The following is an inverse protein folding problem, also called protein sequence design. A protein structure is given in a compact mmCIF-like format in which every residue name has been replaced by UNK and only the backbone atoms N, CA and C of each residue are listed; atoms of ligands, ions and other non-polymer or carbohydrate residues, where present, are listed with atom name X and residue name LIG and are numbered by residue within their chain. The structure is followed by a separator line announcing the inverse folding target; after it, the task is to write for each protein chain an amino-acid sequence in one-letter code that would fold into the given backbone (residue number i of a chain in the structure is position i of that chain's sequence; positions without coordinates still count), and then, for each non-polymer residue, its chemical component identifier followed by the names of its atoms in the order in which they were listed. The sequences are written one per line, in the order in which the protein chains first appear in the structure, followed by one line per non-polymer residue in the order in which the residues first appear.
data_IF_226851908588
#
_entry.id   IF_226851908588
#
_cell.length_a   1.000
_cell.length_b   1.000
_cell.length_c   1.000
_cell.angle_alpha   90.00
_cell.angle_beta   90.00
_cell.angle_gamma   90.00
#
_symmetry.space_group_name_H-M   'P 1'
#
loop_
_entity.id
_entity.type
_entity.pdbx_description
1 polymer ?
#
# COMPACT_ATOMS: atom_id res chain seq x y z
N UNK A 1 5.60 11.32 -5.33
CA UNK A 1 5.39 11.15 -3.45
C UNK A 1 6.00 11.79 -2.99
N UNK A 2 5.88 12.20 -1.57
CA UNK A 2 6.37 13.28 -0.71
C UNK A 2 7.38 12.18 0.40
N UNK A 3 8.49 12.59 0.46
CA UNK A 3 9.35 12.15 1.40
C UNK A 3 8.49 12.23 2.75
N UNK A 4 8.80 10.66 3.63
CA UNK A 4 8.15 10.50 5.13
C UNK A 4 8.83 9.69 5.63
N UNK A 5 8.99 9.92 7.06
CA UNK A 5 9.73 8.90 8.05
C UNK A 5 8.65 8.18 8.96
N UNK A 6 8.36 6.76 8.93
CA UNK A 6 7.20 6.14 9.65
C UNK A 6 7.20 6.60 11.60
N UNK A 7 8.30 6.59 12.21
CA UNK A 7 9.04 6.92 13.34
C UNK A 7 9.93 7.31 13.62
N UNK A 8 9.90 8.34 14.84
CA UNK A 8 11.19 9.17 15.00
C UNK A 8 12.24 8.54 15.06
N UNK A 9 13.31 9.73 14.37
CA UNK A 9 14.71 9.15 14.56
C UNK A 9 15.38 10.59 14.96
N UNK A 10 16.51 10.08 15.64
CA UNK A 10 17.95 11.05 16.96
C UNK A 10 17.49 10.00 18.44
N UNK A 11 17.72 11.23 19.18
CA UNK A 11 17.53 10.88 20.79
C UNK A 11 16.06 10.18 21.07
N UNK A 12 15.64 9.48 22.13
CA UNK A 12 15.27 8.85 22.84
C UNK A 12 13.94 8.32 20.92
N UNK A 13 14.25 8.82 20.05
CA UNK A 13 13.72 8.01 18.84
C UNK A 13 13.45 6.35 19.27
N UNK A 14 12.32 5.70 18.26
CA UNK A 14 12.33 4.28 17.55
C UNK A 14 13.33 3.90 16.96
N UNK A 15 13.92 5.04 16.04
CA UNK A 15 15.45 4.55 15.44
C UNK A 15 14.93 3.65 14.23
N UNK A 16 13.93 3.70 13.65
CA UNK A 16 13.58 2.57 12.76
C UNK A 16 14.69 2.67 11.25
N UNK A 17 15.45 1.73 11.12
CA UNK A 17 16.38 1.60 10.25
C UNK A 17 16.22 2.17 9.15
N UNK A 18 15.09 1.78 8.57
CA UNK A 18 14.71 2.98 7.08
C UNK A 18 14.72 4.36 7.48
N UNK A 19 14.00 4.88 8.61
CA UNK A 19 13.49 6.13 8.70
C UNK A 19 14.91 6.69 9.41
N UNK A 20 15.89 6.19 9.88
CA UNK A 20 17.36 6.77 9.95
C UNK A 20 18.22 6.72 8.90
N UNK A 21 17.83 5.87 8.22
CA UNK A 21 18.25 6.13 6.33
C UNK A 21 18.55 7.13 5.76
N UNK A 22 17.01 7.23 5.87
CA UNK A 22 16.40 8.52 4.84
C UNK A 22 17.05 9.87 5.55
N UNK A 23 17.05 10.01 7.03
CA UNK A 23 17.17 11.14 7.83
C UNK A 23 18.89 11.22 7.18
N UNK A 24 19.77 10.06 7.53
CA UNK A 24 21.41 10.39 6.92
C UNK A 24 21.71 10.59 5.84
N UNK A 25 20.57 10.05 4.72
CA UNK A 25 20.55 11.05 3.38
C UNK A 25 20.74 12.32 3.47
N UNK A 26 19.52 12.58 4.14
CA UNK A 26 18.71 14.13 3.86
C UNK A 26 19.94 14.98 4.77
N UNK A 27 20.53 14.28 5.77
CA UNK A 27 21.62 15.07 6.61
C UNK A 27 22.88 15.63 5.73
N UNK A 28 23.14 14.24 4.97
CA UNK A 28 24.45 14.19 3.58
C UNK A 28 24.68 15.25 2.98
N UNK A 29 23.21 15.94 1.79
CA UNK A 29 22.62 16.58 1.49
C UNK A 29 22.91 18.12 1.59
N UNK A 30 22.95 18.17 3.01
CA UNK A 30 23.09 19.25 3.34
C UNK A 30 24.58 19.72 3.87
N UNK A 31 25.44 18.64 3.44
CA UNK A 31 26.67 18.30 4.47
C UNK A 31 27.36 19.98 3.49
N UNK A 32 27.69 20.10 2.51
CA UNK A 32 28.06 21.85 1.58
C UNK A 32 28.32 22.26 2.33
N UNK A 33 26.85 22.51 2.98
CA UNK A 33 26.47 23.96 3.29
C UNK A 33 26.88 24.32 4.98
N UNK A 34 27.59 23.07 5.75
CA UNK A 34 27.81 22.73 6.94
C UNK A 34 29.24 21.96 7.53
N UNK A 35 30.26 22.59 6.71
CA UNK A 35 31.34 22.17 7.25
C UNK A 35 31.84 22.30 9.02
N UNK A 36 32.09 21.66 9.34
CA UNK A 36 33.48 20.64 9.22
C UNK A 36 32.79 19.01 9.33
N UNK A 37 31.38 18.66 9.58
CA UNK A 37 30.75 17.35 9.73
C UNK A 37 31.03 16.56 8.77
N UNK A 38 31.84 15.67 8.97
CA UNK A 38 31.84 14.23 8.12
C UNK A 38 31.07 13.48 7.72
N UNK A 39 31.34 12.78 6.46
CA UNK A 39 30.21 12.59 6.14
C UNK A 39 29.25 11.33 6.71
N UNK A 40 27.85 10.81 7.25
CA UNK A 40 27.40 10.11 8.16
C UNK A 40 27.48 8.50 6.81
N UNK A 41 27.75 7.68 7.00
CA UNK A 41 27.56 6.06 6.79
C UNK A 41 25.82 5.77 6.54
N UNK A 42 25.41 5.86 5.36
CA UNK A 42 23.86 5.55 5.17
C UNK A 42 23.35 4.38 5.69
N UNK A 43 23.77 3.80 6.81
CA UNK A 43 23.54 2.25 7.34
C UNK A 43 22.34 2.38 8.24
N UNK A 44 21.85 3.11 8.50
CA UNK A 44 20.23 3.03 9.36
C UNK A 44 20.65 3.06 10.81
N UNK A 45 22.26 2.89 11.08
CA UNK A 45 22.41 3.04 12.38
C UNK A 45 22.26 4.51 13.47
N UNK A 46 21.53 4.70 14.11
CA UNK A 46 21.58 6.23 14.52
C UNK A 46 22.34 6.28 15.53
N UNK A 47 23.67 6.30 15.27
CA UNK A 47 24.78 6.38 16.10
C UNK A 47 24.98 7.83 16.86
N UNK A 48 26.02 8.05 17.43
CA UNK A 48 26.78 9.13 17.99
C UNK A 48 26.57 10.47 16.87
N UNK A 49 27.51 10.18 15.46
CA UNK A 49 27.72 10.85 14.60
C UNK A 49 26.25 10.93 14.00
N UNK A 50 25.15 10.66 14.10
CA UNK A 50 23.90 10.61 13.27
C UNK A 50 23.20 11.57 14.46
N UNK A 51 23.26 11.44 15.81
CA UNK A 51 22.78 12.29 16.34
C UNK A 51 23.15 13.56 16.48
N UNK A 52 24.84 13.96 16.59
CA UNK A 52 25.63 15.00 16.68
C UNK A 52 24.64 15.93 15.15
N UNK A 53 24.74 15.42 13.87
CA UNK A 53 24.49 16.03 12.55
C UNK A 53 22.59 16.40 12.52
N UNK A 54 21.81 15.75 13.81
CA UNK A 54 20.30 15.98 13.82
C UNK A 54 20.96 17.48 14.41
N UNK A 55 21.52 17.26 15.79
CA UNK A 55 21.35 18.91 16.47
C UNK A 55 22.61 19.73 15.82
N UNK A 56 23.16 19.47 15.12
CA UNK A 56 23.81 20.74 14.63
C UNK A 56 22.76 21.11 13.16
N UNK A 57 21.96 20.23 12.43
CA UNK A 57 20.97 20.88 11.75
C UNK A 57 20.10 21.26 12.18
N UNK A 58 19.50 21.07 13.58
CA UNK A 58 18.40 22.00 14.36
C UNK A 58 18.66 23.07 14.66
N UNK A 59 20.17 23.29 15.58
CA UNK A 59 20.88 24.66 15.69
C UNK A 59 21.14 25.70 14.76
N UNK A 60 21.20 24.75 13.22
CA UNK A 60 21.32 25.96 12.46
C UNK A 60 21.06 26.00 11.06
N UNK A 61 19.82 25.34 11.13
CA UNK A 61 18.87 25.58 10.07
C UNK A 61 17.08 26.06 10.15
N UNK A 62 17.00 24.89 11.19
CA UNK A 62 15.85 24.73 11.74
C UNK A 62 16.12 26.15 12.71
N UNK A 63 16.61 26.85 13.52
CA UNK A 63 16.96 27.87 14.69
C UNK A 63 16.44 27.55 15.46
N UNK A 64 16.35 26.48 16.09
CA UNK A 64 15.73 26.15 17.27
C UNK A 64 16.84 26.64 18.54
N UNK A 65 15.95 27.12 20.06
CA UNK A 65 16.45 27.69 20.80
C UNK A 65 17.08 26.74 21.78
N UNK A 66 16.69 25.09 21.93
CA UNK A 66 16.82 24.26 22.46
C UNK A 66 16.59 23.18 21.41
N UNK A 67 18.03 22.17 21.26
CA UNK A 67 18.24 21.18 20.12
C UNK A 67 17.96 19.95 21.36
N UNK A 68 16.80 18.97 20.69
CA UNK A 68 16.41 18.02 20.88
C UNK A 68 17.66 16.71 20.39
N UNK A 69 18.21 16.71 19.45
CA UNK A 69 18.60 15.74 18.72
C UNK A 69 17.40 14.82 18.15
N UNK A 70 16.32 14.95 17.78
CA UNK A 70 15.01 13.98 17.29
C UNK A 70 14.55 14.96 16.15
N UNK A 71 14.24 14.05 15.49
CA UNK A 71 13.34 13.62 13.73
C UNK A 71 11.83 13.07 13.97
N UNK A 72 10.92 14.33 14.68
CA UNK A 72 9.57 13.65 14.38
C UNK A 72 8.90 12.96 13.14
N UNK A 73 8.36 12.36 12.69
CA UNK A 73 7.24 12.52 11.77
C UNK A 73 6.88 13.49 11.72
N UNK A 74 6.43 14.43 10.34
CA UNK A 74 6.13 15.50 10.14
C UNK A 74 6.48 16.49 11.02
N UNK A 75 7.30 16.56 12.08
CA UNK A 75 7.92 17.58 12.60
C UNK A 75 8.53 18.45 12.27
N UNK A 76 8.57 19.90 12.56
CA UNK A 76 9.53 20.80 12.28
C UNK A 76 11.00 20.52 11.44
N UNK A 77 11.25 19.47 12.18
CA UNK A 77 12.82 19.16 11.81
C UNK A 77 12.89 18.70 10.39
N UNK A 78 11.80 17.48 10.53
CA UNK A 78 11.69 16.76 8.95
C UNK A 78 11.17 17.45 7.76
N UNK A 79 10.32 18.59 7.77
CA UNK A 79 9.75 19.56 7.15
C UNK A 79 10.86 20.24 6.78
N UNK A 80 11.70 20.62 7.70
CA UNK A 80 13.07 21.65 6.99
C UNK A 80 13.74 21.16 6.32
N UNK A 81 14.12 19.13 7.04
CA UNK A 81 15.14 18.13 5.86
C UNK A 81 14.46 18.39 4.71
N UNK A 82 13.28 18.48 4.11
CA UNK A 82 12.69 18.57 2.87
C UNK A 82 12.11 19.56 2.06
N UNK A 83 12.29 21.11 2.82
CA UNK A 83 11.58 22.01 2.39
C UNK A 83 11.77 22.51 0.56
N UNK A 84 13.24 22.15 0.58
CA UNK A 84 13.96 22.34 -0.90
C UNK A 84 13.82 21.25 -1.84
N UNK A 85 13.36 20.45 -1.72
CA UNK A 85 13.16 19.01 -2.82
C UNK A 85 12.01 19.72 -3.30
N UNK A 86 11.88 20.34 -4.68
CA UNK A 86 10.53 20.33 -5.64
C UNK A 86 10.01 18.84 -5.50
N UNK A 87 8.35 18.21 -5.89
CA UNK A 87 7.69 17.69 -5.77
C UNK A 87 8.66 16.48 -6.67
N UNK A 88 9.30 17.01 -7.91
CA UNK A 88 9.88 15.60 -8.94
C UNK A 88 11.35 15.03 -7.86
N UNK A 89 12.24 16.39 -7.63
CA UNK A 89 13.29 15.57 -6.90
C UNK A 89 12.96 14.87 -5.18
N UNK A 90 12.45 15.38 -5.17
CA UNK A 90 11.61 13.90 -3.64
C UNK A 90 11.08 12.51 -4.57
N UNK A 91 10.62 12.90 -5.54
CA UNK A 91 10.33 11.72 -6.61
C UNK A 91 11.29 10.91 -6.51
N UNK A 92 12.79 11.85 -7.40
CA UNK A 92 13.66 11.19 -7.78
C UNK A 92 15.02 10.36 -6.25
N UNK A 93 14.86 11.19 -5.14
CA UNK A 93 15.36 10.57 -4.27
C UNK A 93 14.57 9.20 -3.95
N UNK A 94 13.42 9.07 -3.71
CA UNK A 94 12.52 7.96 -3.60
C UNK A 94 12.79 7.09 -4.25
N UNK A 95 13.31 7.62 -5.79
CA UNK A 95 13.50 5.93 -6.62
C UNK A 95 15.00 6.45 -6.58
N UNK A 96 15.70 6.74 -5.99
CA UNK A 96 17.40 6.35 -6.32
C UNK A 96 17.57 5.69 -4.05
N UNK A 97 16.89 5.80 -3.47
CA UNK A 97 16.42 4.68 -2.31
C UNK A 97 15.80 3.39 -3.20
N UNK A 98 14.90 3.27 -4.43
CA UNK A 98 14.64 2.08 -4.55
C UNK A 98 16.16 1.62 -5.33
N UNK A 99 16.56 2.22 -6.03
CA UNK A 99 18.11 1.72 -6.94
C UNK A 99 18.62 1.27 -6.34
N UNK A 100 19.23 1.60 -4.64
CA UNK A 100 20.46 0.88 -4.03
C UNK A 100 20.33 -0.33 -2.87
N UNK A 101 18.78 -0.68 -2.97
CA UNK A 101 18.35 -2.13 -2.18
C UNK A 101 18.13 -2.71 -3.21
N UNK A 102 19.17 -3.65 -3.68
CA UNK A 102 18.42 -5.23 -4.36
C UNK A 102 18.83 -6.15 -3.46
N UNK A 103 17.52 -7.00 -3.26
CA UNK A 103 17.15 -7.96 -2.06
C UNK A 103 17.78 -9.46 -2.01
N UNK A 104 18.54 -9.35 -3.25
CA UNK A 104 19.39 -10.32 -3.67
C UNK A 104 20.57 -10.34 -2.88
N UNK A 105 21.26 -9.03 -2.03
CA UNK A 105 22.45 -9.17 -1.34
C UNK A 105 22.44 -9.53 0.14
N UNK A 106 21.38 -9.66 0.84
CA UNK A 106 20.91 -9.93 1.91
C UNK A 106 20.24 -10.90 2.84
N UNK A 107 20.54 -11.92 2.15
CA UNK A 107 20.66 -13.22 2.48
C UNK A 107 22.17 -14.32 2.11
N UNK A 108 22.55 -14.68 2.90
CA UNK A 108 22.90 -15.47 4.24
C UNK A 108 22.92 -15.08 5.09
N UNK A 109 22.38 -15.58 6.21
CA UNK A 109 22.72 -15.55 7.58
C UNK A 109 21.89 -14.59 8.60
N UNK A 110 21.04 -14.58 9.28
CA UNK A 110 20.17 -13.86 10.34
C UNK A 110 19.02 -14.28 10.21
N UNK A 111 19.21 -15.35 10.79
CA UNK A 111 17.50 -15.79 11.83
C UNK A 111 17.99 -15.29 13.24
N UNK A 112 17.42 -14.40 13.84
CA UNK A 112 17.50 -13.60 15.43
C UNK A 112 15.76 -14.10 16.20
N UNK A 113 16.44 -14.65 17.27
CA UNK A 113 15.25 -14.53 17.99
C UNK A 113 14.76 -13.72 18.79
N UNK A 114 13.12 -13.70 19.01
CA UNK A 114 12.83 -12.63 19.29
C UNK A 114 12.13 -13.09 20.71
N UNK A 115 12.26 -12.04 21.79
CA UNK A 115 11.74 -12.52 22.88
C UNK A 115 9.98 -12.18 23.18
N UNK A 116 9.19 -13.15 23.20
CA UNK A 116 7.73 -12.93 23.52
C UNK A 116 6.89 -11.28 23.95
N UNK A 117 6.36 -10.64 23.02
CA UNK A 117 5.13 -10.11 23.35
C UNK A 117 4.19 -10.92 23.97
N UNK A 118 3.27 -10.60 25.39
CA UNK A 118 2.48 -11.94 25.68
C UNK A 118 1.40 -12.43 24.39
N UNK A 119 1.50 -13.54 24.18
CA UNK A 119 1.11 -14.64 22.97
C UNK A 119 0.60 -15.55 23.02
N UNK A 120 -0.74 -15.30 23.76
CA UNK A 120 -1.60 -16.43 23.82
C UNK A 120 -2.72 -16.47 23.17
N UNK A 121 -2.58 -15.55 22.10
CA UNK A 121 -3.24 -16.13 20.94
C UNK A 121 -3.19 -16.09 19.46
N UNK A 122 -1.93 -15.75 19.47
CA UNK A 122 -0.96 -15.69 17.92
C UNK A 122 -1.05 -17.32 17.13
N UNK A 123 -1.09 -18.28 17.69
CA UNK A 123 -0.77 -19.67 17.38
C UNK A 123 -2.28 -20.13 16.73
N UNK A 124 -3.28 -19.45 16.63
CA UNK A 124 -4.47 -20.21 16.51
C UNK A 124 -4.93 -19.64 15.06
N UNK A 125 -3.67 -18.56 14.48
CA UNK A 125 -3.94 -17.97 12.93
C UNK A 125 -2.71 -18.44 11.86
N UNK A 126 -1.80 -19.37 12.65
CA UNK A 126 -0.82 -19.54 11.37
C UNK A 126 -1.32 -20.59 10.34
N UNK A 127 -2.29 -21.29 10.70
CA UNK A 127 -2.74 -22.63 9.91
C UNK A 127 -3.50 -22.00 9.00
N UNK A 128 -4.42 -20.69 8.73
CA UNK A 128 -4.73 -20.00 7.66
C UNK A 128 -4.16 -19.66 6.46
N UNK A 129 -3.86 -19.81 5.34
CA UNK A 129 -3.69 -19.11 4.36
C UNK A 129 -4.17 -18.12 3.56
N UNK A 130 -3.71 -16.74 3.46
CA UNK A 130 -4.19 -15.88 2.53
C UNK A 130 -3.11 -15.62 1.52
N UNK A 131 -3.55 -15.97 0.23
CA UNK A 131 -2.21 -15.79 -0.84
C UNK A 131 -2.77 -14.95 -1.86
N UNK A 132 -2.22 -14.34 -2.56
CA UNK A 132 -2.09 -13.67 -3.91
C UNK A 132 -2.63 -14.87 -5.17
N UNK A 133 -3.38 -14.09 -5.81
CA UNK A 133 -3.37 -14.98 -7.38
C UNK A 133 -2.03 -14.72 -7.74
N UNK A 134 -1.69 -15.37 -9.43
CA UNK A 134 -0.14 -14.87 -9.46
C UNK A 134 -0.01 -14.41 -10.35
N UNK A 135 -1.05 -13.45 -11.23
CA UNK A 135 -0.79 -12.41 -12.26
C UNK A 135 -0.71 -11.62 -11.30
N UNK A 136 -1.15 -11.37 -10.20
CA UNK A 136 -1.12 -9.70 -9.47
C UNK A 136 0.57 -9.47 -8.94
N UNK A 137 0.57 -8.57 -9.71
CA UNK A 137 2.15 -8.07 -9.61
C UNK A 137 2.48 -7.69 -8.11
N UNK A 138 3.55 -7.86 -7.65
CA UNK A 138 4.30 -7.36 -6.39
C UNK A 138 3.76 -6.29 -5.87
N UNK A 139 4.12 -5.53 -6.44
CA UNK A 139 3.57 -3.66 -6.34
C UNK A 139 2.54 -3.95 -6.19
N UNK A 140 1.48 -4.19 -6.45
CA UNK A 140 0.01 -4.73 -5.77
C UNK A 140 -0.48 -5.23 -4.90
N UNK A 141 0.65 -5.87 -4.56
CA UNK A 141 0.27 -7.02 -2.90
C UNK A 141 0.64 -6.22 -1.64
N UNK A 142 -0.67 -5.11 -1.47
CA UNK A 142 0.13 -3.60 -0.47
C UNK A 142 -1.15 -4.15 0.38
N UNK A 143 -2.26 -5.33 0.40
CA UNK A 143 -3.05 -5.61 1.66
C UNK A 143 -2.36 -5.51 2.33
N UNK A 144 -2.88 -4.94 3.38
CA UNK A 144 -2.19 -4.56 5.48
C UNK A 144 -2.25 -6.14 5.96
N UNK A 145 -1.50 -6.35 6.45
CA UNK A 145 -1.43 -7.65 7.59
C UNK A 145 -2.56 -7.57 8.38
N UNK A 146 -3.04 -6.30 8.71
CA UNK A 146 -4.57 -6.53 9.70
C UNK A 146 -5.75 -7.15 8.76
N UNK A 147 -5.63 -6.80 7.75
CA UNK A 147 -6.86 -7.21 6.52
C UNK A 147 -6.35 -8.30 6.54
N UNK A 148 -5.17 -8.99 6.18
CA UNK A 148 -4.85 -11.03 5.97
C UNK A 148 -5.72 -11.73 7.73
N UNK A 149 -5.39 -11.01 8.65
CA UNK A 149 -5.41 -11.63 9.84
C UNK A 149 -7.20 -11.91 10.17
N UNK A 150 -7.85 -9.90 9.55
CA UNK A 150 -9.68 -10.53 9.23
C UNK A 150 -9.79 -11.50 8.40
N UNK A 151 -9.30 -12.00 7.35
CA UNK A 151 -9.45 -12.73 6.15
C UNK A 151 -9.20 -14.03 7.19
N UNK A 152 -8.23 -14.48 7.79
CA UNK A 152 -8.06 -15.93 8.05
C UNK A 152 -8.91 -15.82 9.63
N UNK A 153 -9.34 -14.97 10.41
CA UNK A 153 -10.49 -15.15 11.46
C UNK A 153 -11.39 -15.39 10.50
N UNK A 154 -11.95 -15.14 9.02
CA UNK A 154 -13.23 -15.70 8.27
C UNK A 154 -13.23 -17.17 8.16
N UNK A 155 -11.67 -17.35 7.79
CA UNK A 155 -11.29 -18.92 7.21
C UNK A 155 -11.37 -19.62 8.61
N UNK A 156 -10.85 -19.20 9.38
CA UNK A 156 -11.42 -19.77 10.77
C UNK A 156 -12.84 -20.11 11.26
N UNK A 157 -13.61 -19.40 11.31
CA UNK A 157 -15.45 -19.36 11.56
C UNK A 157 -15.85 -20.29 10.55
N UNK A 158 -15.80 -20.07 9.26
CA UNK A 158 -16.08 -21.00 7.76
C UNK A 158 -15.10 -23.06 8.50
N UNK A 159 -14.35 -22.47 8.54
CA UNK A 159 -13.72 -24.13 8.19
C UNK A 159 -12.65 -24.19 7.77
N UNK A 160 -12.24 -23.56 6.43
CA UNK A 160 -11.68 -23.02 5.61
C UNK A 160 -10.07 -22.95 5.76
N UNK A 161 -9.14 -23.09 5.20
CA UNK A 161 -7.82 -23.55 5.45
C UNK A 161 -7.53 -22.17 4.44
N UNK A 162 -7.85 -21.67 3.27
CA UNK A 162 -6.89 -20.61 2.43
C UNK A 162 -8.15 -19.94 1.66
N UNK A 163 -7.82 -18.74 1.69
CA UNK A 163 -8.20 -17.53 0.75
C UNK A 163 -7.19 -17.19 -0.42
N UNK A 164 -7.46 -16.84 -1.49
CA UNK A 164 -6.83 -16.17 -2.70
C UNK A 164 -7.55 -14.45 -3.23
N UNK A 165 -6.82 -14.25 -2.82
CA UNK A 165 -6.93 -12.28 -3.01
C UNK A 165 -6.64 -12.61 -4.86
N UNK A 166 -7.81 -11.85 -5.25
CA UNK A 166 -7.59 -12.00 -7.04
C UNK A 166 -7.51 -10.37 -7.53
N UNK A 167 -8.29 -9.54 -6.34
CA UNK A 167 -7.94 -7.93 -7.04
C UNK A 167 -7.37 -6.88 -5.56
N UNK A 168 -7.10 -6.27 -5.92
CA UNK A 168 -6.55 -5.53 -4.68
C UNK A 168 -6.68 -3.81 -5.32
N UNK A 169 -5.20 -3.41 -5.13
CA UNK A 169 -5.10 -1.85 -5.89
C UNK A 169 -4.86 -1.91 -7.28
N UNK A 170 -6.17 -0.99 -8.14
CA UNK A 170 -5.78 -1.37 -9.39
C UNK A 170 -5.12 -0.23 -10.31
N UNK A 171 -4.24 0.26 -10.81
CA UNK A 171 -3.33 1.30 -11.17
C UNK A 171 -4.32 2.04 -12.61
N UNK A 172 -4.43 3.49 -12.30
CA UNK A 172 -5.33 3.92 -13.70
C UNK A 172 -5.04 3.11 -14.79
N UNK A 173 -3.69 3.00 -15.55
CA UNK A 173 -3.35 2.05 -16.69
C UNK A 173 -4.09 0.66 -16.63
N UNK A 174 -4.22 -0.11 -15.48
CA UNK A 174 -4.68 -1.23 -15.09
C UNK A 174 -6.45 -1.10 -15.52
N UNK A 175 -7.03 -0.19 -14.79
CA UNK A 175 -8.18 0.33 -14.93
C UNK A 175 -8.90 0.43 -16.44
N UNK A 176 -7.87 1.11 -17.00
CA UNK A 176 -7.67 1.48 -18.56
C UNK A 176 -7.97 0.39 -19.62
N UNK A 177 -7.16 -0.59 -19.32
CA UNK A 177 -6.82 -1.64 -20.05
C UNK A 177 -7.98 -2.94 -19.55
N UNK A 178 -8.67 -2.66 -18.73
CA UNK A 178 -9.76 -3.72 -17.82
C UNK A 178 -11.34 -2.74 -18.72
N UNK A 179 -11.09 -1.71 -18.46
CA UNK A 179 -12.75 -0.79 -19.48
C UNK A 179 -12.39 -1.16 -20.99
N UNK A 180 -11.18 -0.74 -21.63
CA UNK A 180 -11.11 -1.01 -23.14
C UNK A 180 -11.62 -2.32 -23.60
N UNK A 181 -10.55 -3.42 -22.97
CA UNK A 181 -11.26 -5.32 -22.98
C UNK A 181 -12.58 -5.41 -22.96
N UNK A 182 -13.53 -4.73 -21.92
CA UNK A 182 -15.15 -5.04 -21.64
C UNK A 182 -15.51 -3.90 -22.53
N UNK A 183 -15.24 -2.73 -23.21
CA UNK A 183 -16.09 -1.77 -24.09
C UNK A 183 -15.71 -2.44 -25.69
N UNK A 184 -14.92 -3.20 -25.75
CA UNK A 184 -14.31 -3.81 -27.20
C UNK A 184 -15.73 -5.43 -27.10
N UNK A 185 -15.47 -5.61 -25.86
CA UNK A 185 -16.25 -6.51 -26.05
C UNK A 185 -17.96 -6.24 -26.20
N UNK A 186 -18.43 -5.61 -25.42
CA UNK A 186 -19.58 -4.51 -25.12
C UNK A 186 -19.89 -3.51 -24.83
N UNK A 187 -19.97 -2.41 -25.32
CA UNK A 187 -19.81 -0.92 -24.89
C UNK A 187 -21.03 -0.66 -23.99
N UNK A 188 -22.36 -0.70 -25.05
CA UNK A 188 -23.19 -0.54 -24.50
C UNK A 188 -23.74 -1.04 -23.11
N UNK A 189 -23.33 -2.49 -22.86
CA UNK A 189 -23.02 -3.00 -21.19
C UNK A 189 -22.25 -2.33 -20.34
N UNK A 190 -21.26 -1.82 -20.78
CA UNK A 190 -20.37 -1.10 -19.69
C UNK A 190 -20.98 0.39 -19.54
N UNK A 191 -21.75 1.19 -20.11
CA UNK A 191 -22.41 2.42 -19.93
C UNK A 191 -23.60 1.98 -19.37
N UNK A 192 -24.21 0.72 -19.12
CA UNK A 192 -25.04 0.76 -18.35
C UNK A 192 -24.58 0.15 -16.60
N UNK A 193 -23.17 -0.12 -16.32
CA UNK A 193 -22.39 -0.77 -15.35
C UNK A 193 -21.98 0.49 -14.87
N UNK A 194 -21.15 1.15 -15.55
CA UNK A 194 -20.36 2.62 -14.90
C UNK A 194 -21.35 3.46 -14.70
N UNK A 195 -20.78 4.47 -13.37
CA UNK A 195 -21.90 5.64 -13.73
C UNK A 195 -20.90 6.89 -14.64
N UNK A 196 -21.38 7.94 -14.74
CA UNK A 196 -20.97 9.19 -15.00
C UNK A 196 -19.71 9.52 -15.19
N UNK A 197 -18.40 8.89 -13.87
CA UNK A 197 -17.34 8.93 -13.70
C UNK A 197 -16.56 8.18 -15.15
N UNK A 198 -17.13 6.97 -15.27
CA UNK A 198 -16.66 5.57 -16.46
C UNK A 198 -17.43 6.06 -17.66
N UNK A 199 -18.68 6.34 -17.45
CA UNK A 199 -19.14 6.27 -19.11
C UNK A 199 -18.39 8.16 -19.75
N UNK A 200 -17.59 9.19 -19.02
CA UNK A 200 -16.51 9.77 -19.48
C UNK A 200 -15.09 8.98 -20.21
N UNK A 201 -15.15 8.02 -19.39
CA UNK A 201 -13.83 6.97 -19.73
C UNK A 201 -14.12 6.10 -21.02
N UNK A 202 -15.22 6.10 -21.32
CA UNK A 202 -15.96 4.96 -22.35
C UNK A 202 -16.07 5.99 -23.41
N UNK A 203 -16.27 7.00 -23.14
CA UNK A 203 -16.32 7.78 -24.20
C UNK A 203 -15.16 8.15 -25.02
N UNK A 204 -14.15 8.31 -24.19
CA UNK A 204 -12.41 8.11 -24.76
C UNK A 204 -12.69 7.54 -25.37
N UNK A 205 -13.08 5.84 -24.98
CA UNK A 205 -13.01 4.72 -25.65
C UNK A 205 -14.11 5.18 -27.08
N UNK A 206 -14.99 5.45 -27.38
CA UNK A 206 -16.04 5.15 -28.39
C UNK A 206 -15.57 6.56 -29.54
N UNK A 207 -14.68 7.62 -28.89
CA UNK A 207 -14.30 8.50 -29.87
C UNK A 207 -12.83 8.02 -30.51
N UNK A 208 -12.26 7.11 -29.85
CA UNK A 208 -10.95 7.03 -30.56
C UNK A 208 -10.51 5.28 -30.93
N UNK A 209 -12.05 4.55 -31.08
CA UNK A 209 -11.94 3.11 -31.48
C UNK A 209 -10.79 2.90 -32.65
N UNK A 210 -10.93 3.84 -33.81
CA UNK A 210 -10.14 3.28 -34.80
C UNK A 210 -8.79 3.28 -34.38
N UNK A 211 -8.58 4.17 -33.62
CA UNK A 211 -6.80 4.15 -33.34
C UNK A 211 -6.62 2.64 -33.17
N UNK A 212 -5.17 2.62 -32.94
CA UNK A 212 -4.16 1.56 -31.72
C UNK A 212 -4.96 1.47 -30.38
N UNK A 213 -4.81 -0.03 -30.06
CA UNK A 213 -5.14 -0.38 -28.63
C UNK A 213 -4.51 0.09 -27.69
N UNK A 214 -3.01 0.23 -28.36
CA UNK A 214 -2.00 0.87 -26.84
C UNK A 214 -2.27 2.49 -26.93
N UNK A 215 -2.44 3.18 -27.53
CA UNK A 215 -2.89 4.55 -27.48
C UNK A 215 -4.35 5.29 -27.37
N UNK A 216 -5.55 3.97 -27.60
CA UNK A 216 -6.75 4.51 -26.82
C UNK A 216 -6.34 4.05 -25.62
N UNK A 217 -5.92 2.76 -24.83
CA UNK A 217 -5.80 3.07 -23.73
C UNK A 217 -5.19 4.06 -22.26
N UNK A 218 -3.80 4.42 -23.11
CA UNK A 218 -3.16 5.50 -23.16
C UNK A 218 -4.62 6.88 -22.57
N UNK A 219 -5.12 7.18 -23.38
CA UNK A 219 -6.28 8.22 -23.89
C UNK A 219 -7.13 7.77 -22.86
N UNK A 220 -7.80 6.74 -22.55
CA UNK A 220 -8.34 6.20 -21.27
C UNK A 220 -7.30 6.57 -19.73
N UNK A 221 -6.28 5.92 -19.96
CA UNK A 221 -5.39 6.09 -18.75
C UNK A 221 -5.63 7.60 -18.23
N UNK A 222 -4.83 8.11 -18.88
CA UNK A 222 -5.40 9.83 -19.25
C UNK A 222 -6.15 10.75 -18.30
N UNK A 223 -7.42 9.99 -18.74
CA UNK A 223 -9.00 10.42 -18.41
C UNK A 223 -8.77 9.94 -17.03
N UNK A 224 -8.64 8.67 -16.73
CA UNK A 224 -9.08 8.18 -15.21
C UNK A 224 -8.00 8.95 -14.74
N UNK A 225 -6.60 9.97 -14.61
CA UNK A 225 -5.76 10.58 -13.83
C UNK A 225 -6.03 11.83 -13.42
N UNK A 226 -7.13 12.66 -14.73
CA UNK A 226 -7.62 13.60 -14.82
C UNK A 226 -9.48 13.40 -13.46
N UNK A 227 -9.90 11.99 -14.17
CA UNK A 227 -10.89 12.77 -13.02
C UNK A 227 -10.24 12.02 -11.55
N UNK A 228 -9.21 11.35 -11.04
CA UNK A 228 -8.39 11.31 -9.79
C UNK A 228 -7.69 12.69 -9.41
N UNK A 229 -7.44 13.01 -10.06
CA UNK A 229 -6.57 14.66 -9.42
C UNK A 229 -7.77 15.27 -9.25
N UNK A 230 -9.26 15.31 -9.59
CA UNK A 230 -10.29 16.48 -9.32
C UNK A 230 -11.17 15.21 -7.82
N UNK A 231 -10.86 14.31 -7.86
CA UNK A 231 -11.38 14.05 -6.52
C UNK A 231 -12.62 12.82 -7.04
N UNK A 232 -12.09 12.40 -8.63
CA UNK A 232 -13.28 11.33 -9.23
C UNK A 232 -12.70 9.89 -9.10
N UNK A 233 -13.49 8.81 -8.87
CA UNK A 233 -13.40 7.34 -8.79
C UNK A 233 -13.70 6.86 -10.39
N UNK A 234 -13.37 5.74 -11.21
CA UNK A 234 -14.13 5.38 -12.26
C UNK A 234 -14.67 3.39 -11.43
N UNK A 235 -13.42 3.56 -10.49
CA UNK A 235 -13.90 2.05 -9.56
C UNK A 235 -12.95 1.97 -8.11
N UNK A 236 -13.62 1.31 -7.48
CA UNK A 236 -13.29 1.26 -5.88
C UNK A 236 -11.98 1.00 -5.98
N UNK A 237 -11.31 -0.01 -6.98
CA UNK A 237 -10.03 -0.36 -7.01
C UNK A 237 -9.09 0.27 -7.78
N UNK A 238 -9.84 1.84 -8.26
CA UNK A 238 -8.49 2.42 -8.78
C UNK A 238 -8.61 3.63 -7.78
N UNK A 239 -7.68 4.15 -6.93
CA UNK A 239 -7.57 4.88 -5.92
C UNK A 239 -6.21 5.37 -5.72
N UNK A 240 -5.76 6.37 -4.77
CA UNK A 240 -3.93 6.38 -4.75
C UNK A 240 -3.64 5.10 -3.43
N UNK A 241 -2.26 5.24 -3.83
CA UNK A 241 -1.66 4.46 -2.45
C UNK A 241 -2.04 4.79 -1.27
N UNK A 242 -2.73 5.74 -1.01
CA UNK A 242 -2.33 6.68 0.35
C UNK A 242 -4.11 6.36 0.92
N UNK A 243 -5.27 6.39 0.13
CA UNK A 243 -6.38 6.22 0.03
C UNK A 243 -6.58 4.43 -0.04
N UNK A 244 -5.88 3.62 -0.41
CA UNK A 244 -5.47 2.21 -0.40
C UNK A 244 -5.12 1.88 0.83
N UNK A 245 -4.26 2.49 1.56
CA UNK A 245 -3.63 1.84 3.41
C UNK A 245 -4.71 2.44 4.06
N UNK A 246 -5.34 3.24 3.87
CA UNK A 246 -6.78 4.03 4.39
C UNK A 246 -8.20 2.84 4.81
N UNK A 247 -8.21 2.45 3.48
CA UNK A 247 -9.49 1.54 2.78
C UNK A 247 -8.53 0.17 2.17
N UNK A 248 -8.41 -0.69 2.92
CA UNK A 248 -7.82 -1.64 1.75
C UNK A 248 -9.07 -2.64 1.09
N UNK A 249 -9.26 -2.53 -0.39
CA UNK A 249 -10.46 -2.68 -1.41
C UNK A 249 -9.95 -3.93 -1.68
N UNK A 250 -10.30 -5.20 -1.44
CA UNK A 250 -9.90 -6.60 -2.03
C UNK A 250 -11.05 -7.73 -2.59
N UNK A 251 -10.77 -8.23 -3.38
CA UNK A 251 -11.79 -9.22 -4.05
C UNK A 251 -11.05 -10.37 -4.01
N UNK A 252 -11.68 -11.33 -3.18
CA UNK A 252 -11.33 -12.75 -3.10
C UNK A 252 -12.16 -13.28 -3.68
N UNK A 253 -11.40 -14.23 -4.93
CA UNK A 253 -12.16 -15.03 -5.90
C UNK A 253 -12.27 -16.44 -5.36
N UNK A 254 -13.70 -16.40 -5.57
CA UNK A 254 -14.70 -18.00 -5.05
C UNK A 254 -13.70 -19.48 -6.14
N UNK A 255 -13.31 -18.59 -7.59
CA UNK A 255 -12.73 -20.57 -8.04
C UNK A 255 -11.32 -20.50 -7.36
N UNK A 256 -10.34 -19.11 -7.99
CA UNK A 256 -9.26 -19.28 -6.99
C UNK A 256 -9.16 -20.13 -5.69
N UNK A 257 -10.00 -19.23 -4.20
CA UNK A 257 -9.98 -19.80 -3.36
C UNK A 257 -10.48 -21.46 -3.44
N UNK A 258 -11.42 -21.79 -4.41
CA UNK A 258 -11.97 -23.33 -4.76
C UNK A 258 -10.57 -24.22 -4.88
N UNK A 259 -9.83 -23.46 -5.92
CA UNK A 259 -8.78 -24.48 -6.04
C UNK A 259 -7.60 -24.89 -5.36
N UNK A 260 -7.59 -23.67 -3.90
CA UNK A 260 -6.81 -23.74 -3.52
C UNK A 260 -7.17 -23.67 -1.67
N UNK A 261 -8.53 -24.46 -2.02
CA UNK A 261 -8.73 -24.87 -0.62
C UNK A 261 -9.69 -25.88 -0.99
N UNK A 262 -9.39 -26.95 -1.67
CA UNK A 262 -10.05 -27.62 -1.99
C UNK A 262 -10.64 -28.89 -0.83
N UNK A 263 -10.04 -29.39 0.05
CA UNK A 263 -10.29 -30.28 1.25
C UNK A 263 -11.63 -29.73 2.34
N UNK A 264 -11.61 -28.10 2.40
CA UNK A 264 -12.43 -27.12 3.17
C UNK A 264 -13.18 -26.53 2.28
N UNK A 265 -13.66 -26.31 0.80
CA UNK A 265 -13.96 -25.14 1.15
C UNK A 265 -15.51 -24.80 0.86
N UNK A 266 -15.87 -23.86 1.60
CA UNK A 266 -17.29 -24.13 1.32
C UNK A 266 -17.62 -22.41 1.53
N UNK A 267 -18.72 -22.49 0.17
CA UNK A 267 -18.84 -21.05 0.00
C UNK A 267 -19.66 -20.55 0.74
N UNK A 268 -20.53 -20.89 1.68
CA UNK A 268 -21.76 -20.62 2.42
C UNK A 268 -20.85 -20.03 3.68
N UNK A 269 -20.43 -21.19 4.09
CA UNK A 269 -20.06 -20.99 5.33
C UNK A 269 -18.78 -19.52 5.45
N UNK A 270 -17.68 -19.43 4.29
CA UNK A 270 -16.78 -18.26 4.26
C UNK A 270 -17.66 -17.09 4.30
N UNK A 271 -19.28 -16.98 2.74
CA UNK A 271 -20.20 -15.58 2.71
C UNK A 271 -20.53 -15.27 4.53
N UNK A 272 -21.04 -16.40 4.77
CA UNK A 272 -21.85 -15.83 6.14
C UNK A 272 -20.35 -15.66 7.27
N UNK A 273 -19.19 -15.91 7.56
CA UNK A 273 -18.11 -15.34 8.11
C UNK A 273 -17.42 -14.27 7.99
N UNK A 274 -17.78 -13.98 6.58
CA UNK A 274 -17.49 -12.57 6.21
C UNK A 274 -18.53 -11.35 6.67
N UNK A 275 -19.85 -11.70 6.29
CA UNK A 275 -21.04 -11.04 6.90
C UNK A 275 -21.29 -10.90 8.54
N UNK A 276 -20.66 -11.57 9.57
CA UNK A 276 -21.01 -11.81 10.49
C UNK A 276 -19.50 -10.83 10.96
N UNK A 277 -18.13 -10.54 10.65
CA UNK A 277 -17.34 -10.24 10.59
C UNK A 277 -17.41 -8.63 10.65
N UNK A 278 -18.58 -8.37 9.06
CA UNK A 278 -18.92 -6.92 8.71
C UNK A 278 -19.72 -6.23 9.82
N UNK A 279 -20.92 -7.53 10.67
CA UNK A 279 -21.91 -6.65 11.07
C UNK A 279 -20.99 -6.53 13.23
N UNK A 280 -19.68 -7.11 12.84
CA UNK A 280 -18.90 -6.74 14.32
C UNK A 280 -17.46 -5.85 13.93
N UNK A 281 -17.90 -5.21 12.95
CA UNK A 281 -16.92 -3.71 12.53
C UNK A 281 -15.52 -4.09 12.54
N UNK A 282 -15.18 -5.26 12.11
CA UNK A 282 -13.88 -5.87 11.43
C UNK A 282 -13.88 -5.43 9.97
N UNK A 283 -15.11 -6.02 9.30
CA UNK A 283 -14.97 -5.51 7.79
C UNK A 283 -16.10 -4.62 7.32
N UNK A 284 -15.46 -3.38 6.98
CA UNK A 284 -16.21 -2.08 6.73
C UNK A 284 -17.14 -1.79 5.69
N UNK A 285 -16.95 -2.51 4.83
CA UNK A 285 -17.67 -2.45 3.26
C UNK A 285 -17.81 -4.15 2.85
N UNK A 286 -19.17 -4.65 2.57
CA UNK A 286 -19.04 -5.61 2.09
C UNK A 286 -20.46 -6.37 0.80
N UNK A 287 -19.86 -7.03 -0.31
CA UNK A 287 -20.44 -7.32 -1.46
C UNK A 287 -20.47 -8.62 -1.76
N UNK A 288 -20.93 -9.35 -1.93
CA UNK A 288 -21.84 -10.56 -2.43
C UNK A 288 -21.89 -10.67 -3.51
N UNK A 289 -20.65 -10.96 -4.64
CA UNK A 289 -20.96 -11.24 -5.96
C UNK A 289 -20.61 -12.40 -6.46
N UNK A 290 -20.57 -13.81 -5.65
CA UNK A 290 -20.43 -14.84 -6.13
C UNK A 290 -21.55 -15.50 -6.55
N UNK A 291 -22.38 -14.96 -7.33
CA UNK A 291 -23.48 -15.59 -8.04
C UNK A 291 -23.21 -14.79 -9.15
N UNK A 292 -22.28 -13.52 -9.44
CA UNK A 292 -22.37 -12.67 -10.19
C UNK A 292 -21.30 -13.43 -11.41
N UNK A 293 -20.86 -12.49 -12.61
CA UNK A 293 -20.14 -13.00 -13.17
C UNK A 293 -18.70 -12.65 -13.27
N UNK A 294 -18.19 -12.20 -11.78
CA UNK A 294 -16.96 -11.85 -11.57
C UNK A 294 -16.92 -12.82 -10.30
N UNK A 295 -17.56 -13.20 -9.85
CA UNK A 295 -17.54 -14.43 -8.89
C UNK A 295 -16.56 -14.35 -7.56
N UNK A 296 -16.64 -13.46 -6.66
CA UNK A 296 -15.80 -12.97 -6.03
C UNK A 296 -16.30 -12.13 -4.46
N UNK A 297 -15.84 -12.45 -3.47
CA UNK A 297 -16.25 -11.50 -2.26
C UNK A 297 -15.49 -10.35 -2.40
N UNK A 298 -16.39 -9.03 -2.43
CA UNK A 298 -15.35 -7.94 -2.68
C UNK A 298 -15.77 -7.33 -1.05
N UNK A 299 -14.38 -7.27 -0.51
CA UNK A 299 -14.54 -6.81 0.90
C UNK A 299 -13.58 -5.38 1.57
N UNK A 300 -14.13 -4.50 1.90
CA UNK A 300 -13.10 -2.89 2.37
C UNK A 300 -12.98 -2.72 3.71
N UNK A 301 -11.94 -3.18 4.11
CA UNK A 301 -11.35 -3.37 5.50
C UNK A 301 -10.78 -2.05 5.39
N UNK A 302 -11.06 -1.28 6.88
CA UNK A 302 -9.84 -0.07 7.11
C UNK A 302 -9.12 -0.68 8.40
N UNK A 303 -7.66 -0.32 7.74
CA UNK A 303 -6.84 -1.40 8.97
C UNK A 303 -6.59 -0.77 10.64
N UNK A 304 -6.90 -1.84 10.90
CA UNK A 304 -6.34 -1.38 12.88
C UNK A 304 -7.71 -0.78 13.40
N UNK A 305 -8.93 -0.83 12.77
CA UNK A 305 -10.31 -0.49 13.00
C UNK A 305 -10.41 -1.03 14.51
N UNK A 306 -10.28 -2.26 15.19
CA UNK A 306 -10.63 -3.52 16.33
C UNK A 306 -10.02 -4.23 16.01
N UNK A 307 -9.14 -4.55 17.55
CA UNK A 307 -8.29 -5.50 17.75
C UNK A 307 -8.67 -6.74 17.33
N UNK A 308 -7.79 -7.14 16.62
CA UNK A 308 -8.02 -8.83 16.73
C UNK A 308 -7.50 -9.49 17.69
N UNK A 309 -8.35 -10.33 18.18
CA UNK A 309 -8.70 -11.25 19.37
C UNK A 309 -7.72 -12.59 19.16
#
# INVERSE_FOLDING_TARGET
MQLSINYSVGRRGLNADEDVKLIQVLLNCYRSKFSPLACLAEDGKCDRKTVAAIDFFQRNDVKMKKVDGRVDPNGTTFSRLTRYFKPKQQADIAKYQNGKLTWERLLPGLSPSIKPADNSNLDSLTDYLVTYKSDIAESARIVSEYSKKVIKLALKEAGMKHAVITSTLRTPAQQAAIMYRNAKANLQKQYRLYGSVGDRVLDVYAENSSKGKSEVIKLMEEKILAELASGNRTSKHCVSISDYKNLNIIDIGVNSTRAASLDSFNKVKFTNALKALKTEGYISGFIDETSKSNQCWHIEIKPNVKTIQ
#
